data_IF_288723681636
#
_entry.id   IF_288723681636
#
_cell.length_a   1.000
_cell.length_b   1.000
_cell.length_c   1.000
_cell.angle_alpha   90.00
_cell.angle_beta   90.00
_cell.angle_gamma   90.00
#
_symmetry.space_group_name_H-M   'P 1'
#
loop_
_entity.id
_entity.type
_entity.pdbx_description
1 polymer ?
#
# COMPACT_ATOMS: atom_id res chain seq x y z
N UNK A 1 -12.10 -5.96 -6.56
CA UNK A 1 -10.62 -5.14 -7.05
C UNK A 1 -10.01 -5.53 -5.50
N UNK A 2 -8.53 -5.42 -5.75
CA UNK A 2 -7.75 -5.36 -4.01
C UNK A 2 -7.65 -4.05 -3.22
N UNK A 3 -7.58 -3.93 -1.63
CA UNK A 3 -7.78 -2.86 -1.18
C UNK A 3 -6.49 -2.23 -1.87
N UNK A 4 -5.51 -3.11 -1.87
CA UNK A 4 -4.36 -1.90 -2.55
C UNK A 4 -4.14 -1.18 -3.95
N UNK A 5 -5.04 -1.94 -4.79
CA UNK A 5 -5.50 -1.02 -6.49
C UNK A 5 -6.27 0.11 -5.72
N UNK A 6 -7.23 -0.62 -5.44
CA UNK A 6 -7.62 1.36 -5.03
C UNK A 6 -6.80 2.14 -3.64
N UNK A 7 -6.65 1.78 -2.96
CA UNK A 7 -5.28 2.95 -2.69
C UNK A 7 -4.50 3.62 -3.02
N UNK A 8 -3.78 2.59 -3.99
CA UNK A 8 -2.98 3.14 -5.11
C UNK A 8 -3.36 4.06 -6.16
N UNK A 9 -4.68 3.39 -6.18
CA UNK A 9 -4.94 4.85 -7.38
C UNK A 9 -5.30 6.06 -6.35
N UNK A 10 -6.06 5.98 -5.20
CA UNK A 10 -6.27 7.80 -4.07
C UNK A 10 -5.12 8.19 -4.33
N UNK A 11 -3.71 7.67 -4.17
CA UNK A 11 -2.56 8.57 -4.17
C UNK A 11 -2.46 9.09 -5.49
N UNK A 12 -2.79 8.42 -6.84
CA UNK A 12 -2.47 9.09 -8.01
C UNK A 12 -1.50 7.86 -8.55
N UNK A 13 -1.37 7.25 -7.92
CA UNK A 13 -0.75 5.93 -8.57
C UNK A 13 -1.35 4.42 -9.49
N UNK A 14 -2.58 5.04 -9.80
CA UNK A 14 -3.52 3.70 -10.95
C UNK A 14 -2.83 3.32 -11.74
N UNK A 15 -1.73 3.77 -12.23
CA UNK A 15 -0.87 3.42 -13.52
C UNK A 15 -0.36 1.98 -13.11
N UNK A 16 -0.14 1.83 -11.57
CA UNK A 16 0.36 0.76 -11.27
C UNK A 16 -0.43 -0.34 -11.18
N UNK A 17 -0.39 -1.18 -12.19
CA UNK A 17 -1.42 -2.36 -12.67
C UNK A 17 -1.12 -3.82 -12.54
N UNK A 18 0.40 -4.01 -12.99
CA UNK A 18 1.10 -5.61 -12.71
C UNK A 18 0.97 -5.90 -11.05
N UNK A 19 1.16 -7.04 -10.99
CA UNK A 19 0.45 -7.54 -9.78
C UNK A 19 2.24 -8.43 -8.94
N UNK A 20 3.08 -8.55 -9.90
CA UNK A 20 4.39 -8.99 -9.86
C UNK A 20 5.49 -8.22 -9.95
N UNK A 21 5.23 -6.76 -10.00
CA UNK A 21 6.42 -5.65 -9.93
C UNK A 21 6.87 -5.76 -8.72
N UNK A 22 8.06 -5.63 -8.42
CA UNK A 22 8.61 -5.08 -6.87
C UNK A 22 8.71 -3.63 -7.03
N UNK A 23 7.61 -3.21 -6.35
CA UNK A 23 7.04 -1.81 -6.65
C UNK A 23 8.58 -0.46 -6.04
N UNK A 24 9.55 -0.97 -4.95
CA UNK A 24 10.19 -0.18 -4.25
C UNK A 24 11.24 -0.53 -5.07
N UNK A 25 12.13 -1.91 -5.98
CA UNK A 25 13.24 -2.00 -6.07
C UNK A 25 12.93 -1.44 -8.34
N UNK A 26 11.23 -1.62 -8.51
CA UNK A 26 11.50 -0.77 -9.66
C UNK A 26 11.38 0.85 -9.67
N UNK A 27 11.23 1.31 -8.76
CA UNK A 27 10.65 3.36 -8.68
C UNK A 27 9.66 3.39 -8.67
N UNK A 28 8.79 2.28 -8.99
CA UNK A 28 7.32 2.84 -9.05
C UNK A 28 6.80 3.18 -7.87
N UNK A 29 7.26 2.98 -6.87
CA UNK A 29 6.48 3.78 -5.29
C UNK A 29 8.18 4.12 -4.72
N UNK A 30 8.25 5.14 -4.02
CA UNK A 30 9.00 5.86 -3.13
C UNK A 30 8.65 6.18 -1.88
N UNK A 31 9.79 6.81 -0.95
CA UNK A 31 9.19 7.32 0.36
C UNK A 31 8.17 8.13 0.62
N UNK A 32 8.01 8.88 -0.35
CA UNK A 32 7.04 9.60 -0.68
C UNK A 32 5.40 8.91 -1.00
N UNK A 33 5.36 8.46 -1.75
CA UNK A 33 4.36 7.14 -1.82
C UNK A 33 4.17 6.45 -0.61
N UNK A 34 4.62 5.82 0.16
CA UNK A 34 4.74 5.44 1.20
C UNK A 34 3.71 6.01 2.71
N UNK A 35 4.09 7.30 2.69
CA UNK A 35 3.65 8.27 3.42
C UNK A 35 2.32 8.51 2.95
N UNK A 36 1.58 9.02 1.69
CA UNK A 36 0.32 9.00 1.02
C UNK A 36 -0.74 7.81 1.25
N UNK A 37 0.24 6.20 1.29
CA UNK A 37 -0.26 5.13 1.17
C UNK A 37 -0.60 4.99 2.63
N UNK A 38 0.14 5.42 3.87
CA UNK A 38 -0.52 5.02 4.98
C UNK A 38 -1.29 5.98 5.23
N UNK A 39 -1.30 7.17 4.88
CA UNK A 39 -2.25 8.07 4.94
C UNK A 39 -3.58 8.13 4.65
N UNK A 40 -3.34 7.17 3.36
CA UNK A 40 -4.99 6.91 2.66
C UNK A 40 -5.85 5.81 3.42
N UNK A 41 -4.38 4.63 3.71
CA UNK A 41 -5.11 4.20 4.76
C UNK A 41 -5.85 4.27 6.20
N UNK A 42 -4.95 5.04 6.89
CA UNK A 42 -5.53 5.82 8.22
C UNK A 42 -6.71 6.36 7.57
N UNK A 43 -7.22 7.24 6.51
CA UNK A 43 -8.32 8.13 6.56
C UNK A 43 -9.11 7.09 6.12
N UNK A 44 -9.36 6.02 5.18
CA UNK A 44 -10.06 5.35 4.95
C UNK A 44 -10.84 4.70 5.61
N UNK A 45 -10.19 4.13 6.73
CA UNK A 45 -10.05 2.80 7.72
C UNK A 45 -10.56 3.33 9.00
N UNK A 46 -10.24 4.38 9.42
CA UNK A 46 -10.53 5.48 10.62
C UNK A 46 -9.36 5.02 11.69
N UNK A 47 -8.57 4.43 11.42
CA UNK A 47 -7.83 3.89 12.35
C UNK A 47 -6.03 4.23 12.35
N UNK A 48 -5.10 4.08 12.81
CA UNK A 48 -3.77 4.28 12.37
C UNK A 48 -2.69 2.88 12.42
N UNK A 49 -2.27 2.86 11.50
CA UNK A 49 -1.44 1.87 10.89
C UNK A 49 -0.50 1.78 11.64
N UNK A 50 -0.50 0.80 12.62
CA UNK A 50 0.42 -0.04 13.87
C UNK A 50 1.69 -0.09 12.96
N UNK A 51 3.05 0.59 13.47
CA UNK A 51 4.37 0.25 12.73
C UNK A 51 4.77 -0.77 12.74
N UNK A 52 4.93 -2.25 12.80
CA UNK A 52 4.91 -3.04 12.74
C UNK A 52 4.87 -3.56 11.62
N UNK A 53 3.88 -2.87 10.47
CA UNK A 53 3.24 -2.63 8.68
C UNK A 53 4.28 -2.06 8.36
N UNK A 54 5.06 -1.08 8.76
CA UNK A 54 5.85 -0.24 8.07
C UNK A 54 7.56 -1.04 7.99
N UNK A 55 7.54 -2.01 7.18
CA UNK A 55 8.64 -3.20 6.58
C UNK A 55 8.37 -2.63 5.13
N UNK A 56 9.47 -2.82 4.61
CA UNK A 56 9.63 -2.10 3.53
C UNK A 56 9.05 -3.79 2.09
N UNK A 57 8.85 -5.09 2.99
CA UNK A 57 8.38 -6.39 2.24
C UNK A 57 6.82 -6.04 2.48
N UNK A 58 5.98 -5.56 2.89
CA UNK A 58 4.51 -5.06 2.92
C UNK A 58 4.10 -4.05 1.66
N UNK A 59 5.47 -3.01 1.10
CA UNK A 59 5.16 -2.18 0.33
C UNK A 59 6.39 -2.93 -1.00
N UNK A 60 6.59 -4.57 -0.98
CA UNK A 60 7.10 -4.71 -2.45
C UNK A 60 6.59 -5.17 -3.58
N UNK A 61 5.29 -5.42 -3.18
CA UNK A 61 4.03 -5.99 -4.52
C UNK A 61 2.96 -5.06 -4.19
N UNK A 62 1.73 -5.44 -4.77
CA UNK A 62 0.66 -5.09 -4.81
C UNK A 62 0.12 -5.98 -3.66
N UNK A 63 0.45 -7.46 -3.98
CA UNK A 63 -0.25 -9.08 -2.77
C UNK A 63 0.31 -8.56 -1.84
N UNK A 64 1.66 -8.15 -1.51
CA UNK A 64 1.90 -7.95 -0.38
C UNK A 64 1.25 -6.91 0.28
N UNK A 65 0.97 -5.59 -0.36
CA UNK A 65 0.70 -4.29 0.03
C UNK A 65 -1.04 -4.98 0.68
N UNK A 66 -1.66 -5.73 0.04
CA UNK A 66 -3.11 -6.37 0.03
C UNK A 66 -3.27 -7.01 1.18
N UNK A 67 -2.50 -8.17 1.14
CA UNK A 67 -2.47 -8.89 2.43
C UNK A 67 -1.63 -7.94 3.88
N UNK A 68 -1.04 -6.94 4.10
CA UNK A 68 -1.22 -6.51 5.21
C UNK A 68 -1.80 -5.21 5.44
N UNK A 69 -2.86 -4.69 4.14
CA UNK A 69 -4.14 -4.06 4.55
C UNK A 69 -4.89 -4.96 5.18
N UNK A 70 -5.21 -5.84 4.88
CA UNK A 70 -6.41 -6.86 5.13
C UNK A 70 -6.04 -7.46 6.82
N UNK A 71 -4.40 -7.59 7.29
CA UNK A 71 -3.79 -7.98 8.43
C UNK A 71 -4.19 -6.76 9.22
N UNK A 72 -4.11 -5.87 8.92
CA UNK A 72 -3.68 -4.43 9.83
C UNK A 72 -5.33 -3.96 10.24
N UNK A 73 -6.30 -4.03 9.25
CA UNK A 73 -7.69 -3.27 9.72
C UNK A 73 -8.41 -4.74 9.81
N UNK A 74 -8.13 -6.02 9.57
CA UNK A 74 -9.02 -6.98 9.77
C UNK A 74 -10.13 -7.30 8.93
N UNK A 75 -10.36 -6.78 6.97
CA UNK A 75 -11.15 -6.56 6.29
C UNK A 75 -10.85 -7.73 5.53
#
# INVERSE_FOLDING_TARGET
MSEAKILLNEIGRGDISDINLNLLDSGAIDSVDIIALVGAMQARYGKDLDAKFLSAENFQSIAALDNMIKLAYGI
#
